data_IF_002335497990
#
_entry.id   IF_002335497990
#
_cell.length_a   1.000
_cell.length_b   1.000
_cell.length_c   1.000
_cell.angle_alpha   90.00
_cell.angle_beta   90.00
_cell.angle_gamma   90.00
#
_symmetry.space_group_name_H-M   'P 1'
#
loop_
_entity.id
_entity.type
_entity.pdbx_description
1 polymer ?
#
# COMPACT_ATOMS: atom_id res chain seq x y z
N UNK A 1 22.06 -41.70 -28.12
CA UNK A 1 21.25 -41.68 -27.30
C UNK A 1 21.13 -40.62 -26.73
N UNK A 2 20.14 -39.51 -27.53
CA UNK A 2 19.87 -38.19 -26.78
C UNK A 2 19.33 -38.07 -25.98
N UNK A 3 19.98 -37.13 -24.64
CA UNK A 3 19.13 -36.75 -23.79
C UNK A 3 18.58 -35.88 -23.92
N UNK A 4 17.61 -35.11 -24.59
CA UNK A 4 16.83 -33.72 -25.09
C UNK A 4 16.73 -33.39 -23.61
N UNK A 5 17.54 -32.56 -22.96
CA UNK A 5 17.05 -32.23 -21.41
C UNK A 5 15.98 -31.06 -21.94
N UNK A 6 14.71 -32.08 -21.54
CA UNK A 6 13.66 -30.88 -21.05
C UNK A 6 13.75 -29.81 -19.96
N UNK A 7 13.75 -28.63 -21.16
CA UNK A 7 13.82 -27.62 -20.40
C UNK A 7 12.65 -27.51 -19.83
N UNK A 8 11.92 -26.94 -18.26
CA UNK A 8 10.90 -27.30 -17.90
C UNK A 8 9.78 -26.25 -18.49
N UNK A 9 8.47 -27.01 -18.55
CA UNK A 9 7.27 -26.11 -19.50
C UNK A 9 7.10 -24.49 -19.00
N UNK A 10 7.31 -23.59 -19.65
CA UNK A 10 6.79 -22.39 -19.34
C UNK A 10 5.62 -22.82 -18.67
N UNK A 11 5.56 -21.37 -17.73
CA UNK A 11 4.15 -21.29 -16.43
C UNK A 11 3.31 -20.75 -17.58
N UNK A 12 2.04 -21.08 -17.66
CA UNK A 12 0.82 -20.69 -18.42
C UNK A 12 0.27 -19.52 -17.30
N UNK A 13 -0.04 -17.91 -17.92
CA UNK A 13 -0.57 -16.80 -17.42
C UNK A 13 -1.14 -16.73 -16.48
N UNK A 14 -2.47 -18.25 -16.88
CA UNK A 14 -3.09 -18.81 -15.19
C UNK A 14 -2.45 -19.06 -14.21
N UNK A 15 -1.25 -19.83 -14.16
CA UNK A 15 -0.57 -20.47 -13.10
C UNK A 15 0.39 -19.22 -12.44
N UNK A 16 0.62 -18.28 -13.22
CA UNK A 16 1.34 -16.87 -12.87
C UNK A 16 0.36 -16.01 -12.25
N UNK A 17 -0.80 -16.12 -12.66
CA UNK A 17 -1.61 -15.23 -12.08
C UNK A 17 -2.25 -15.61 -10.70
N UNK A 18 -2.18 -16.92 -10.36
CA UNK A 18 -2.28 -17.84 -9.30
C UNK A 18 -1.49 -17.60 -8.20
N UNK A 19 0.23 -17.90 -8.84
CA UNK A 19 1.54 -17.64 -8.31
C UNK A 19 0.83 -15.92 -7.48
N UNK A 20 0.90 -14.99 -8.22
CA UNK A 20 0.58 -13.54 -7.88
C UNK A 20 -0.35 -12.89 -6.96
N UNK A 21 -1.93 -14.31 -6.71
CA UNK A 21 -2.45 -14.07 -5.65
C UNK A 21 -1.74 -14.90 -4.52
N UNK A 22 -1.53 -15.89 -4.20
CA UNK A 22 -0.73 -16.87 -3.35
C UNK A 22 0.01 -16.22 -2.20
N UNK A 23 0.91 -15.16 -2.61
CA UNK A 23 1.50 -14.04 -1.22
C UNK A 23 0.66 -13.39 -0.75
N UNK A 24 -0.18 -12.64 -1.06
CA UNK A 24 -1.27 -11.88 -0.28
C UNK A 24 -2.08 -12.71 0.62
N UNK A 25 -2.35 -14.08 0.09
CA UNK A 25 -3.37 -14.83 1.36
C UNK A 25 -2.02 -15.24 1.80
N UNK A 26 -0.94 -15.80 1.98
CA UNK A 26 -0.16 -15.95 2.76
C UNK A 26 0.83 -14.96 3.65
N UNK A 27 0.40 -13.86 3.19
CA UNK A 27 0.93 -12.59 4.19
C UNK A 27 -0.15 -12.53 5.02
N UNK A 28 -1.63 -12.07 4.61
CA UNK A 28 -2.59 -12.23 6.10
C UNK A 28 -2.61 -13.54 6.38
N UNK A 29 -2.80 -14.61 6.44
CA UNK A 29 -2.38 -15.82 7.15
C UNK A 29 -1.46 -15.42 8.19
N UNK A 30 0.01 -14.86 7.83
CA UNK A 30 0.77 -14.76 9.08
C UNK A 30 0.05 -13.81 9.65
N UNK A 31 -0.03 -12.75 9.45
CA UNK A 31 -0.15 -11.82 9.95
C UNK A 31 -1.96 -11.99 11.41
N UNK A 32 -3.06 -12.69 10.64
CA UNK A 32 -3.87 -13.37 11.68
C UNK A 32 -3.88 -14.52 12.21
N UNK A 33 -2.47 -15.56 11.89
CA UNK A 33 -2.71 -16.64 12.56
C UNK A 33 -2.79 -16.90 13.70
N UNK A 34 -2.33 -16.09 14.62
CA UNK A 34 -3.25 -15.79 16.19
C UNK A 34 -4.87 -16.30 16.44
N UNK A 35 -5.44 -15.23 15.59
CA UNK A 35 -6.36 -15.36 15.77
C UNK A 35 -7.29 -16.74 15.07
N UNK A 36 -6.66 -16.74 13.71
CA UNK A 36 -7.16 -18.11 13.01
C UNK A 36 -7.14 -19.51 14.31
N UNK A 37 -6.69 -19.36 15.18
CA UNK A 37 -6.58 -20.75 16.22
C UNK A 37 -8.10 -20.93 16.56
N UNK A 38 -8.39 -21.88 16.00
CA UNK A 38 -10.09 -22.29 16.44
C UNK A 38 -10.61 -21.63 15.63
N UNK A 39 -10.54 -20.76 14.69
CA UNK A 39 -11.54 -19.97 13.86
C UNK A 39 -11.95 -21.05 12.63
N UNK A 40 -12.07 -22.55 12.59
CA UNK A 40 -12.62 -23.04 11.72
C UNK A 40 -12.82 -24.30 12.24
N UNK A 41 -13.93 -24.78 11.74
CA UNK A 41 -15.00 -25.66 12.73
C UNK A 41 -15.92 -26.70 11.31
N UNK A 42 -15.83 -27.93 11.25
CA UNK A 42 -14.78 -28.47 11.88
C UNK A 42 -13.09 -28.19 11.00
N UNK A 43 -11.79 -28.50 12.38
CA UNK A 43 -11.12 -28.97 11.78
C UNK A 43 -10.50 -30.28 11.82
N UNK A 44 -10.35 -31.32 10.56
CA UNK A 44 -10.15 -32.18 10.25
C UNK A 44 -8.35 -32.62 11.02
N UNK A 45 -8.37 -33.44 11.60
CA UNK A 45 -6.88 -33.80 12.06
C UNK A 45 -5.82 -33.58 11.18
N UNK A 46 -5.56 -33.63 10.58
CA UNK A 46 -4.50 -33.84 9.90
C UNK A 46 -4.53 -32.40 8.57
N UNK A 47 -4.96 -31.51 9.21
CA UNK A 47 -5.62 -30.46 8.41
C UNK A 47 -5.10 -29.30 8.90
N UNK A 48 -3.89 -28.37 8.92
CA UNK A 48 -3.41 -26.98 9.67
C UNK A 48 -4.12 -25.95 9.14
N UNK A 49 -4.66 -25.29 9.86
CA UNK A 49 -5.30 -24.08 10.21
C UNK A 49 -4.78 -23.25 8.86
N UNK A 50 -3.47 -22.80 8.31
CA UNK A 50 -2.75 -22.35 6.90
C UNK A 50 -3.70 -22.88 6.09
N UNK A 51 -4.07 -24.29 5.56
CA UNK A 51 -4.15 -25.12 4.93
C UNK A 51 -5.83 -24.52 4.91
N UNK A 52 -6.39 -24.49 5.60
CA UNK A 52 -8.01 -24.15 5.66
C UNK A 52 -8.05 -23.17 5.72
N UNK A 53 -7.33 -21.80 5.98
CA UNK A 53 -7.44 -20.30 5.11
C UNK A 53 -6.84 -20.54 3.84
N UNK A 54 -5.90 -21.11 3.36
CA UNK A 54 -5.33 -21.34 1.67
C UNK A 54 -6.86 -21.42 0.94
N UNK A 55 -7.27 -22.56 1.62
CA UNK A 55 -8.68 -23.49 1.14
C UNK A 55 -9.75 -22.91 0.92
N UNK A 56 -10.24 -21.56 1.96
CA UNK A 56 -11.43 -21.05 1.80
C UNK A 56 -11.06 -19.18 0.55
N UNK A 57 -9.62 -19.24 0.64
CA UNK A 57 -9.48 -17.58 0.49
C UNK A 57 -8.58 -17.82 -1.14
N UNK A 58 -7.94 -18.67 -1.04
CA UNK A 58 -6.66 -18.85 -2.65
C UNK A 58 -7.69 -18.61 -3.71
N UNK A 59 -8.95 -19.46 -3.83
CA UNK A 59 -10.04 -19.00 -5.13
C UNK A 59 -10.81 -17.93 -5.45
N UNK A 60 -10.98 -16.76 -3.59
CA UNK A 60 -11.93 -16.20 -3.75
C UNK A 60 -11.51 -14.88 -3.23
N UNK A 61 -10.10 -14.57 -2.61
CA UNK A 61 -9.19 -13.30 -3.16
C UNK A 61 -8.60 -12.96 -4.22
N UNK A 62 -8.97 -11.76 -5.13
CA UNK A 62 -8.32 -11.64 -6.11
C UNK A 62 -7.49 -10.30 -6.05
N UNK A 63 -6.29 -10.47 -5.38
CA UNK A 63 -5.14 -9.80 -4.94
C UNK A 63 -3.83 -9.52 -5.82
N UNK A 64 -3.45 -9.10 -6.70
CA UNK A 64 -2.38 -9.67 -7.76
C UNK A 64 -0.81 -8.80 -7.28
N UNK A 65 -0.13 -9.16 -6.41
CA UNK A 65 1.16 -8.57 -5.73
C UNK A 65 2.06 -8.85 -7.26
N UNK A 66 3.32 -8.04 -7.67
CA UNK A 66 4.26 -8.16 -8.24
C UNK A 66 5.23 -9.11 -7.98
N UNK A 67 6.50 -9.44 -8.09
CA UNK A 67 7.72 -10.09 -7.55
C UNK A 67 8.56 -9.87 -6.81
N UNK A 68 8.66 -8.37 -6.65
CA UNK A 68 8.66 -7.44 -5.90
C UNK A 68 7.96 -7.03 -4.79
N UNK A 69 6.73 -6.57 -4.91
CA UNK A 69 5.84 -6.39 -3.73
C UNK A 69 5.76 -7.84 -2.90
N UNK A 70 5.65 -8.80 -3.79
CA UNK A 70 5.67 -10.09 -2.54
C UNK A 70 7.11 -10.27 -2.29
N UNK A 71 8.39 -9.57 -2.43
CA UNK A 71 9.54 -10.20 -1.82
C UNK A 71 9.70 -9.44 -0.65
N UNK A 72 8.69 -8.06 -0.74
CA UNK A 72 8.92 -7.72 0.62
C UNK A 72 8.09 -7.50 1.27
N UNK A 73 7.17 -8.54 0.89
CA UNK A 73 5.56 -9.26 2.33
C UNK A 73 4.38 -8.33 2.03
N UNK A 74 4.02 -7.67 0.79
CA UNK A 74 3.46 -6.80 0.91
C UNK A 74 1.65 -7.16 0.87
N UNK A 75 1.07 -6.83 1.65
CA UNK A 75 -0.13 -7.23 2.22
C UNK A 75 -1.56 -6.32 1.80
N UNK A 76 -2.68 -6.33 1.31
CA UNK A 76 -3.97 -5.85 0.82
C UNK A 76 -4.52 -6.19 1.56
N UNK A 77 -5.09 -5.77 2.38
CA UNK A 77 -6.73 -5.89 3.08
C UNK A 77 -7.78 -6.33 1.84
N UNK A 78 -8.06 -7.60 1.90
CA UNK A 78 -9.17 -8.49 1.36
C UNK A 78 -10.61 -9.03 2.22
N UNK A 79 -11.21 -9.38 0.96
CA UNK A 79 -12.22 -10.19 2.24
C UNK A 79 -12.25 -11.75 2.47
N UNK A 80 -11.26 -11.99 3.08
CA UNK A 80 -10.65 -12.42 3.31
C UNK A 80 -11.97 -13.38 4.11
N UNK A 81 -11.98 -14.99 4.05
CA UNK A 81 -12.95 -15.57 4.51
C UNK A 81 -11.72 -15.99 6.04
N UNK A 82 -12.56 -15.19 7.62
CA UNK A 82 -11.33 -15.61 8.67
C UNK A 82 -11.38 -16.54 9.18
N UNK A 83 -13.13 -17.22 9.43
CA UNK A 83 -13.79 -18.31 10.26
C UNK A 83 -15.08 -19.42 9.07
N UNK A 84 -14.59 -20.18 9.71
CA UNK A 84 -15.90 -21.31 9.18
C UNK A 84 -16.75 -21.92 10.25
N UNK A 85 -17.78 -22.07 10.68
CA UNK A 85 -18.67 -22.99 11.42
C UNK A 85 -19.68 -22.91 11.61
N UNK A 86 -20.18 -23.57 12.39
CA UNK A 86 -21.57 -23.42 12.38
C UNK A 86 -22.44 -22.66 13.36
N UNK A 87 -22.40 -21.60 13.59
CA UNK A 87 -22.70 -20.68 14.55
C UNK A 87 -23.41 -20.04 13.18
N UNK A 88 -24.55 -19.07 13.59
CA UNK A 88 -25.53 -18.01 12.41
C UNK A 88 -24.36 -17.37 12.27
N UNK A 89 -23.90 -16.15 11.21
CA UNK A 89 -23.34 -15.66 10.42
C UNK A 89 -23.44 -14.48 11.08
N UNK A 90 -22.62 -13.27 11.65
CA UNK A 90 -23.22 -11.58 11.46
C UNK A 90 -22.88 -11.46 9.72
N UNK A 91 -24.28 -11.01 9.47
CA UNK A 91 -24.05 -10.38 8.35
C UNK A 91 -23.38 -8.93 8.31
N UNK A 92 -22.93 -8.33 7.64
CA UNK A 92 -22.12 -7.26 7.70
C UNK A 92 -22.30 -6.23 6.15
N UNK A 93 -23.02 -4.98 6.13
CA UNK A 93 -22.63 -4.71 5.02
C UNK A 93 -22.60 -3.31 5.12
N UNK A 94 -21.98 -2.62 3.84
CA UNK A 94 -21.97 -0.90 3.70
C UNK A 94 -23.18 -0.37 3.67
N UNK A 95 -22.49 0.55 4.81
CA UNK A 95 -24.89 1.78 4.49
C UNK A 95 -23.43 2.89 4.74
N UNK A 96 -24.08 3.62 3.31
CA UNK A 96 -23.47 5.53 3.65
C UNK A 96 -21.82 4.92 3.52
N UNK A 97 -21.48 5.19 4.53
CA UNK A 97 -19.69 5.34 5.49
C UNK A 97 -19.58 4.76 6.52
N UNK A 98 -20.71 3.99 7.05
CA UNK A 98 -20.68 2.84 7.93
C UNK A 98 -20.42 1.61 6.99
N UNK A 99 -19.88 0.73 8.38
CA UNK A 99 -20.29 -0.64 8.17
C UNK A 99 -21.50 -1.30 8.95
N UNK A 100 -22.32 -1.77 8.60
CA UNK A 100 -23.80 -2.10 9.84
C UNK A 100 -23.94 -3.86 9.71
N UNK A 101 -24.08 -4.22 10.84
CA UNK A 101 -23.70 -5.70 11.23
C UNK A 101 -25.55 -5.67 11.61
N UNK A 102 -25.58 -7.40 11.10
CA UNK A 102 -27.35 -7.80 11.36
C UNK A 102 -27.49 -8.15 13.09
N UNK A 103 -26.56 -7.51 13.80
CA UNK A 103 -26.83 -7.61 15.19
C UNK A 103 -27.25 -6.44 15.76
N UNK A 104 -28.85 -6.81 16.14
CA UNK A 104 -29.21 -5.40 16.69
C UNK A 104 -29.60 -5.23 17.98
N UNK A 105 -30.08 -3.93 18.60
CA UNK A 105 -30.35 -4.00 19.74
C UNK A 105 -31.43 -2.75 19.96
N UNK A 106 -32.06 -2.60 21.60
CA UNK A 106 -33.03 -2.68 21.28
C UNK A 106 -33.88 -0.88 20.88
N UNK A 107 -34.40 -0.64 20.72
CA UNK A 107 -34.87 0.99 20.16
C UNK A 107 -34.57 1.98 21.94
N UNK A 108 -33.96 2.84 21.90
CA UNK A 108 -33.81 4.01 22.23
C UNK A 108 -32.77 3.72 23.43
N UNK A 109 -31.87 2.41 22.99
CA UNK A 109 -30.57 2.16 23.70
C UNK A 109 -29.51 3.06 22.88
N UNK A 110 -28.89 3.44 23.56
CA UNK A 110 -27.51 4.44 23.64
C UNK A 110 -26.28 3.93 24.41
N UNK A 111 -24.93 4.12 23.84
CA UNK A 111 -23.76 3.84 24.33
C UNK A 111 -23.53 5.39 25.05
N UNK A 112 -23.27 5.66 26.42
CA UNK A 112 -22.46 6.54 26.93
C UNK A 112 -21.48 6.34 27.78
N UNK A 113 -21.06 6.95 28.42
CA UNK A 113 -19.25 6.85 28.72
C UNK A 113 -19.86 5.79 30.54
N UNK A 114 -20.95 6.00 30.85
CA UNK A 114 -21.31 5.00 31.90
C UNK A 114 -21.53 3.43 31.97
N UNK A 115 -22.07 3.56 30.23
CA UNK A 115 -22.59 1.90 29.90
C UNK A 115 -21.38 0.91 29.82
N UNK A 116 -21.88 -0.24 30.82
CA UNK A 116 -21.22 -1.22 30.79
C UNK A 116 -21.02 -2.15 30.44
N UNK A 117 -20.41 -2.88 29.89
CA UNK A 117 -20.27 -4.88 29.07
C UNK A 117 -21.82 -4.90 29.22
N UNK A 118 -21.97 -5.80 30.91
CA UNK A 118 -23.41 -5.84 31.13
C UNK A 118 -24.35 -5.59 30.88
N UNK A 119 -24.58 -4.05 30.25
CA UNK A 119 -25.43 -3.33 30.07
C UNK A 119 -25.69 -3.76 28.17
N UNK A 120 -24.54 -3.26 27.66
CA UNK A 120 -24.51 -3.95 26.01
C UNK A 120 -24.83 -5.51 26.14
N UNK A 121 -24.85 -6.66 26.79
CA UNK A 121 -24.84 -7.32 26.84
C UNK A 121 -26.46 -8.18 27.00
N UNK A 122 -26.69 -7.64 28.21
CA UNK A 122 -28.35 -6.98 28.16
C UNK A 122 -29.03 -7.04 26.88
N UNK A 123 -29.05 -5.86 26.51
CA UNK A 123 -29.41 -5.14 25.50
C UNK A 123 -29.31 -6.39 23.84
N UNK A 124 -28.01 -6.44 23.61
CA UNK A 124 -27.80 -7.47 22.54
C UNK A 124 -28.40 -8.74 22.81
N UNK A 125 -28.58 -9.49 24.12
CA UNK A 125 -29.42 -10.60 24.45
C UNK A 125 -31.14 -10.42 24.13
N UNK A 126 -31.39 -9.42 24.42
CA UNK A 126 -32.80 -9.24 24.19
C UNK A 126 -33.22 -8.84 23.23
N UNK A 127 -32.21 -8.27 22.33
CA UNK A 127 -32.90 -7.91 20.89
C UNK A 127 -32.19 -8.93 19.56
N UNK A 128 -31.54 -10.34 20.28
CA UNK A 128 -30.96 -11.53 19.50
C UNK A 128 -31.09 -12.79 19.51
N UNK A 129 -32.14 -13.36 19.32
CA UNK A 129 -32.48 -14.91 20.06
C UNK A 129 -31.41 -15.89 19.90
N UNK A 130 -30.72 -15.81 18.79
CA UNK A 130 -29.76 -16.38 18.82
C UNK A 130 -28.18 -16.72 19.72
N UNK A 131 -27.97 -15.65 20.26
CA UNK A 131 -27.43 -15.11 21.30
C UNK A 131 -27.56 -15.86 22.92
N UNK A 132 -26.14 -16.33 23.28
CA UNK A 132 -26.32 -16.34 24.73
C UNK A 132 -25.69 -16.06 26.02
N UNK A 133 -25.80 -16.24 26.91
CA UNK A 133 -24.95 -15.36 28.07
C UNK A 133 -23.82 -16.32 27.57
N UNK A 134 -22.33 -15.97 28.08
CA UNK A 134 -21.25 -16.84 28.00
C UNK A 134 -20.54 -16.84 26.25
N UNK A 135 -20.94 -16.41 25.26
CA UNK A 135 -21.06 -16.31 23.87
C UNK A 135 -19.70 -15.11 23.87
N UNK A 136 -19.03 -15.04 23.42
CA UNK A 136 -17.79 -14.21 22.91
C UNK A 136 -18.16 -13.31 20.80
N UNK A 137 -18.11 -12.25 21.22
CA UNK A 137 -18.20 -11.38 20.09
C UNK A 137 -16.53 -10.94 19.73
N UNK A 138 -15.66 -11.28 18.69
CA UNK A 138 -14.35 -11.11 18.53
C UNK A 138 -14.98 -10.33 17.56
N UNK A 139 -14.39 -9.11 17.61
CA UNK A 139 -13.87 -7.45 15.87
C UNK A 139 -12.43 -7.67 16.04
N UNK A 140 -12.30 -8.59 14.49
CA UNK A 140 -10.99 -8.47 13.81
C UNK A 140 -10.90 -7.25 12.87
N UNK A 141 -10.39 -6.82 13.40
CA UNK A 141 -10.35 -4.79 12.09
C UNK A 141 -8.75 -4.73 12.08
N UNK A 142 -9.03 -5.00 10.35
CA UNK A 142 -7.53 -4.91 9.49
C UNK A 142 -7.50 -3.90 9.00
N UNK A 143 -6.42 -3.14 9.34
CA UNK A 143 -6.01 -1.85 8.93
C UNK A 143 -4.72 -1.62 7.70
N UNK A 144 -5.62 -0.90 6.28
CA UNK A 144 -4.60 -0.61 5.20
C UNK A 144 -3.69 0.24 5.69
N UNK A 145 -2.62 0.21 5.26
CA UNK A 145 -1.35 1.32 5.32
C UNK A 145 -0.30 1.10 4.38
N UNK A 146 0.55 2.38 4.20
CA UNK A 146 1.52 1.88 3.23
C UNK A 146 2.99 2.40 3.90
N UNK A 147 4.02 1.53 3.43
CA UNK A 147 5.06 2.42 3.50
C UNK A 147 5.68 3.31 2.96
N UNK A 148 6.65 4.15 3.58
CA UNK A 148 7.12 5.08 2.60
C UNK A 148 7.37 5.45 0.71
N UNK A 149 7.76 3.55 0.36
CA UNK A 149 8.20 3.12 -0.82
C UNK A 149 6.62 2.73 -1.79
N UNK A 150 5.41 3.45 -0.72
CA UNK A 150 3.74 3.34 -1.54
C UNK A 150 3.68 1.58 -1.28
N UNK A 151 4.65 0.45 -0.76
CA UNK A 151 4.05 -0.35 -0.62
C UNK A 151 2.94 -1.00 -0.09
N UNK A 152 1.91 -1.61 0.09
CA UNK A 152 0.57 -1.87 1.06
C UNK A 152 1.07 -2.92 2.04
N UNK A 153 0.41 -2.58 3.09
CA UNK A 153 0.95 -2.78 4.45
C UNK A 153 -0.25 -3.10 5.25
N UNK A 154 -0.37 -4.19 5.78
CA UNK A 154 -2.20 -4.51 6.82
C UNK A 154 -1.66 -5.11 7.96
N UNK A 155 -1.87 -3.73 9.34
CA UNK A 155 -2.30 -4.24 10.35
C UNK A 155 -3.08 -4.98 10.92
N UNK A 156 -3.40 -5.54 12.02
CA UNK A 156 -4.63 -5.96 12.79
C UNK A 156 -4.93 -5.57 14.44
N UNK A 157 -5.61 -5.04 14.29
CA UNK A 157 -6.39 -4.76 15.70
C UNK A 157 -7.78 -6.01 15.94
N UNK A 158 -7.28 -6.46 17.36
CA UNK A 158 -8.46 -7.30 18.19
C UNK A 158 -9.27 -7.12 18.96
N UNK A 159 -10.10 -6.93 19.08
CA UNK A 159 -11.18 -6.77 20.24
C UNK A 159 -11.55 -7.71 20.62
N UNK A 160 -12.49 -8.18 22.19
CA UNK A 160 -13.18 -9.16 22.14
C UNK A 160 -14.48 -8.61 23.31
N UNK A 161 -15.42 -9.01 23.05
CA UNK A 161 -16.91 -9.18 24.42
C UNK A 161 -17.61 -10.21 24.71
N UNK A 162 -17.23 -10.39 25.82
CA UNK A 162 -17.72 -11.88 26.49
C UNK A 162 -19.26 -11.47 26.98
N UNK A 163 -20.45 -12.04 26.28
CA UNK A 163 -21.49 -11.56 26.34
C UNK A 163 -21.97 -11.78 28.19
N UNK A 164 -22.11 -10.88 29.17
CA UNK A 164 -22.48 -11.08 30.38
C UNK A 164 -22.60 -10.25 31.24
N UNK A 165 -23.99 -10.13 30.94
CA UNK A 165 -25.03 -9.27 31.74
C UNK A 165 -24.65 -8.77 32.98
N UNK A 166 -23.72 -9.36 33.92
CA UNK A 166 -23.19 -8.90 35.04
C UNK A 166 -21.86 -8.02 35.24
N UNK A 167 -21.45 -8.10 34.46
CA UNK A 167 -19.81 -7.03 33.85
C UNK A 167 -20.53 -5.77 33.98
N UNK A 168 -19.42 -5.34 34.94
CA UNK A 168 -19.81 -4.18 35.52
C UNK A 168 -18.51 -2.97 34.63
N UNK A 169 -17.59 -3.70 33.78
CA UNK A 169 -16.47 -3.13 33.31
C UNK A 169 -17.19 -1.87 32.06
N UNK A 170 -16.57 -0.75 32.26
CA UNK A 170 -17.13 0.10 31.28
C UNK A 170 -16.64 -0.22 30.29
N UNK A 171 -17.69 -0.22 28.83
CA UNK A 171 -17.60 -0.49 27.52
C UNK A 171 -16.11 -0.09 27.02
N UNK A 172 -16.49 1.52 26.79
CA UNK A 172 -15.55 2.12 26.18
C UNK A 172 -14.15 1.96 26.04
N UNK A 173 -14.10 1.53 27.84
CA UNK A 173 -12.55 1.24 27.60
C UNK A 173 -11.61 0.10 27.31
N UNK A 174 -12.34 -0.99 26.47
CA UNK A 174 -11.69 -1.54 26.11
C UNK A 174 -12.81 -1.44 24.05
N UNK A 175 -13.96 -1.12 23.88
CA UNK A 175 -14.36 -1.38 22.77
C UNK A 175 -14.70 0.57 22.09
N UNK A 176 -13.32 0.63 21.17
CA UNK A 176 -13.81 2.06 20.73
C UNK A 176 -15.03 2.23 19.67
N UNK A 177 -15.54 3.55 19.74
CA UNK A 177 -16.28 3.80 18.96
C UNK A 177 -16.65 3.65 17.83
N UNK A 178 -15.51 3.89 16.99
CA UNK A 178 -15.47 3.01 15.80
C UNK A 178 -15.46 2.22 15.22
N UNK A 179 -15.44 1.23 15.91
CA UNK A 179 -15.19 -0.60 15.64
C UNK A 179 -16.79 -1.19 16.74
N UNK A 180 -17.73 -0.05 17.40
CA UNK A 180 -19.15 -0.55 17.85
C UNK A 180 -19.86 0.57 18.03
N UNK A 181 -20.41 1.41 17.80
CA UNK A 181 -21.88 2.12 17.65
C UNK A 181 -23.06 1.86 17.24
N UNK A 182 -23.96 2.65 17.66
CA UNK A 182 -25.48 2.32 17.27
C UNK A 182 -25.79 2.80 15.93
N UNK A 183 -25.80 2.46 14.87
CA UNK A 183 -26.30 2.73 13.47
C UNK A 183 -27.84 2.43 12.97
N UNK A 184 -28.86 2.64 13.22
CA UNK A 184 -30.55 2.53 12.77
C UNK A 184 -30.76 1.47 13.57
N UNK A 185 -30.60 1.25 14.93
CA UNK A 185 -30.68 0.35 15.38
C UNK A 185 -30.00 -0.79 16.04
N UNK A 186 -29.32 -0.97 15.36
CA UNK A 186 -27.77 -2.26 14.87
C UNK A 186 -26.15 -1.92 14.94
N UNK A 187 -25.51 -2.43 15.84
CA UNK A 187 -24.15 -2.40 16.09
C UNK A 187 -23.49 -2.20 14.55
N UNK A 188 -22.72 -1.38 14.80
CA UNK A 188 -22.24 -0.52 13.35
C UNK A 188 -20.94 -0.38 13.93
N UNK A 189 -19.77 0.33 12.47
CA UNK A 189 -18.39 1.19 12.45
C UNK A 189 -18.51 2.84 12.49
N UNK A 190 -18.41 3.90 13.22
CA UNK A 190 -18.82 4.88 12.57
C UNK A 190 -18.22 5.31 11.15
N UNK A 191 -18.22 6.67 11.13
CA UNK A 191 -18.13 7.29 9.23
C UNK A 191 -16.27 7.20 9.41
N UNK A 192 -15.89 7.17 10.06
CA UNK A 192 -14.50 7.34 10.52
C UNK A 192 -13.50 6.17 10.76
N UNK A 193 -14.60 4.93 10.55
CA UNK A 193 -13.77 3.33 10.37
C UNK A 193 -12.55 4.05 9.55
N UNK A 194 -11.27 3.01 9.56
CA UNK A 194 -9.68 3.60 9.18
C UNK A 194 -10.14 2.48 7.76
N UNK A 195 -9.41 3.00 6.74
CA UNK A 195 -9.24 2.03 5.88
C UNK A 195 -8.75 0.90 5.98
N UNK A 196 -9.40 -0.18 5.32
CA UNK A 196 -9.40 -1.83 5.75
C UNK A 196 -10.33 -2.49 6.10
N UNK A 197 -10.63 -3.27 7.10
CA UNK A 197 -11.76 -3.87 6.88
C UNK A 197 -12.16 -4.74 7.87
N UNK A 198 -13.38 -5.47 8.22
CA UNK A 198 -14.17 -5.80 9.49
C UNK A 198 -14.46 -6.90 9.56
N UNK A 199 -14.52 -7.76 10.30
CA UNK A 199 -15.28 -8.82 11.15
C UNK A 199 -15.42 -9.18 12.15
N UNK A 200 -16.89 -9.78 12.45
CA UNK A 200 -17.70 -9.60 13.92
C UNK A 200 -17.74 -11.03 13.66
N UNK A 201 -16.69 -11.84 14.53
CA UNK A 201 -17.16 -12.86 14.91
C UNK A 201 -17.65 -13.63 15.92
N UNK A 202 -18.33 -14.54 15.89
CA UNK A 202 -19.33 -15.08 17.18
C UNK A 202 -18.64 -16.43 17.50
N UNK A 203 -18.35 -16.67 18.79
CA UNK A 203 -17.90 -18.10 18.88
C UNK A 203 -18.58 -18.37 20.42
N UNK A 204 -18.80 -19.55 20.67
CA UNK A 204 -19.43 -20.28 21.49
C UNK A 204 -18.77 -21.88 22.55
N UNK A 205 -18.63 -22.43 23.57
CA UNK A 205 -18.26 -22.97 24.14
C UNK A 205 -19.36 -23.87 24.39
N UNK A 206 -19.83 -25.19 24.06
CA UNK A 206 -20.89 -25.86 24.62
C UNK A 206 -20.20 -27.63 24.10
N UNK A 207 -20.12 -28.28 25.44
CA UNK A 207 -20.07 -29.84 25.02
C UNK A 207 -18.18 -29.82 24.89
N UNK A 208 -17.79 -28.95 25.74
CA UNK A 208 -16.36 -29.05 25.67
C UNK A 208 -15.93 -28.33 24.10
N UNK A 209 -16.19 -28.28 23.02
CA UNK A 209 -16.36 -27.55 21.66
C UNK A 209 -15.97 -26.50 21.75
N UNK A 210 -15.33 -25.76 20.86
CA UNK A 210 -15.23 -24.78 20.31
C UNK A 210 -16.47 -24.63 19.06
N UNK A 211 -17.83 -23.79 19.48
CA UNK A 211 -18.18 -23.22 17.50
C UNK A 211 -17.96 -21.87 17.38
N UNK A 212 -18.01 -21.88 16.11
CA UNK A 212 -17.76 -20.19 15.83
C UNK A 212 -18.89 -20.13 14.23
N UNK A 213 -19.02 -19.09 14.23
CA UNK A 213 -19.73 -18.54 13.01
C UNK A 213 -18.94 -18.49 11.95
N UNK A 214 -19.59 -18.72 10.28
CA UNK A 214 -18.43 -18.27 9.36
C UNK A 214 -18.33 -17.04 9.00
N UNK A 215 -17.19 -16.49 8.83
CA UNK A 215 -17.09 -15.03 8.69
C UNK A 215 -16.36 -14.74 7.58
N UNK A 216 -16.14 -13.49 6.92
CA UNK A 216 -15.96 -12.81 6.00
C UNK A 216 -15.29 -11.75 6.24
N UNK A 217 -14.27 -10.66 6.24
CA UNK A 217 -13.80 -9.60 6.09
C UNK A 217 -14.40 -8.86 5.08
N UNK A 218 -15.08 -7.55 5.62
CA UNK A 218 -16.22 -6.54 5.04
C UNK A 218 -14.82 -5.31 5.04
N UNK A 219 -15.17 -4.96 3.09
CA UNK A 219 -13.95 -3.62 3.44
C UNK A 219 -14.87 -2.46 4.16
N UNK A 220 -14.08 -1.31 4.56
CA UNK A 220 -14.57 -0.24 5.26
C UNK A 220 -14.87 0.78 3.36
N UNK A 221 -15.42 1.52 3.84
CA UNK A 221 -16.11 2.29 2.11
C UNK A 221 -14.76 3.27 1.73
N UNK A 222 -13.59 3.39 2.91
CA UNK A 222 -12.52 3.57 2.51
C UNK A 222 -11.35 3.29 2.21
N UNK A 223 -11.73 1.89 2.05
CA UNK A 223 -10.37 0.74 1.26
C UNK A 223 -10.27 0.70 -0.13
N UNK A 224 -9.68 2.07 -1.22
CA UNK A 224 -9.51 1.43 -2.60
C UNK A 224 -8.57 0.86 -2.98
N UNK A 225 -7.61 0.28 -1.68
CA UNK A 225 -6.84 -0.60 -2.36
C UNK A 225 -6.62 -1.73 -3.10
N UNK A 226 -7.87 -2.40 -2.31
CA UNK A 226 -8.48 -3.23 -2.75
C UNK A 226 -8.61 -3.77 -4.03
N UNK A 227 -9.14 -2.47 -4.47
CA UNK A 227 -10.19 -2.44 -6.30
C UNK A 227 -8.63 -2.21 -7.08
N UNK A 228 -7.93 -0.99 -6.77
CA UNK A 228 -6.91 -1.03 -7.43
C UNK A 228 -5.94 -2.69 -7.48
N UNK A 229 -5.81 -3.22 -6.45
CA UNK A 229 -5.00 -4.74 -6.68
C UNK A 229 -5.87 -5.95 -6.94
N UNK A 230 -7.03 -5.72 -7.45
CA UNK A 230 -7.89 -6.71 -7.45
C UNK A 230 -8.23 -6.15 -9.37
N UNK A 231 -7.61 -5.52 -9.46
CA UNK A 231 -8.05 -4.95 -11.18
C UNK A 231 -7.33 -6.08 -12.17
N UNK A 232 -7.82 -5.84 -13.38
CA UNK A 232 -6.84 -6.70 -14.40
C UNK A 232 -5.92 -6.05 -15.03
N UNK A 233 -5.59 -4.71 -14.78
CA UNK A 233 -3.97 -3.81 -14.57
C UNK A 233 -3.13 -4.58 -13.70
N UNK A 234 -3.40 -4.62 -12.75
CA UNK A 234 -2.53 -5.10 -11.50
C UNK A 234 -2.29 -6.99 -12.15
N UNK A 235 -3.61 -7.34 -12.06
CA UNK A 235 -2.97 -8.77 -12.54
C UNK A 235 -2.21 -9.01 -14.05
N UNK A 236 -2.15 -7.89 -15.06
CA UNK A 236 -1.40 -7.93 -16.08
C UNK A 236 0.03 -7.87 -15.34
N UNK A 237 0.53 -6.87 -14.68
CA UNK A 237 1.29 -6.00 -14.20
C UNK A 237 2.15 -7.27 -13.17
N UNK A 238 1.31 -8.13 -12.54
CA UNK A 238 1.81 -8.98 -11.54
C UNK A 238 2.77 -10.21 -12.46
N UNK A 239 1.66 -10.53 -13.64
CA UNK A 239 1.99 -11.90 -14.02
C UNK A 239 3.31 -11.62 -15.41
N UNK A 240 3.50 -10.52 -15.64
CA UNK A 240 4.63 -9.93 -16.43
C UNK A 240 5.84 -9.93 -15.24
N UNK A 241 5.88 -9.47 -14.09
CA UNK A 241 6.67 -9.57 -12.72
C UNK A 241 7.04 -11.28 -12.94
N UNK A 242 6.51 -11.94 -12.86
CA UNK A 242 6.41 -13.59 -12.67
C UNK A 242 7.07 -14.28 -13.62
N UNK A 243 6.42 -13.81 -15.09
CA UNK A 243 6.42 -14.57 -16.11
C UNK A 243 7.99 -14.00 -17.23
N UNK A 244 8.21 -12.65 -16.82
CA UNK A 244 9.81 -12.52 -16.96
C UNK A 244 10.90 -13.04 -16.92
N UNK A 245 11.45 -14.38 -17.36
CA UNK A 245 12.96 -15.32 -17.00
C UNK A 245 13.45 -14.28 -18.17
N UNK A 246 14.52 -13.52 -17.54
CA UNK A 246 15.22 -12.99 -18.43
C UNK A 246 16.57 -13.52 -18.66
N UNK A 247 17.03 -14.10 -19.88
CA UNK A 247 18.06 -14.20 -20.08
C UNK A 247 18.51 -13.32 -21.07
N UNK A 248 19.82 -12.80 -20.33
CA UNK A 248 20.82 -11.92 -21.16
C UNK A 248 21.41 -12.06 -22.38
N UNK A 249 21.31 -13.43 -22.48
CA UNK A 249 21.85 -14.21 -23.71
C UNK A 249 20.52 -14.74 -24.69
N UNK A 250 19.31 -14.80 -24.22
CA UNK A 250 18.40 -15.37 -25.51
C UNK A 250 17.95 -13.67 -26.48
N UNK A 251 18.26 -13.71 -27.92
CA UNK A 251 18.12 -13.14 -28.81
C UNK A 251 16.65 -12.67 -28.86
N UNK A 252 15.62 -13.64 -28.29
CA UNK A 252 13.98 -13.66 -28.23
C UNK A 252 13.40 -13.55 -27.34
N UNK A 253 14.17 -13.04 -25.95
CA UNK A 253 13.50 -12.62 -25.04
C UNK A 253 13.27 -10.82 -25.08
N UNK A 254 12.55 -10.48 -25.95
CA UNK A 254 12.09 -9.21 -26.16
C UNK A 254 11.81 -8.04 -25.24
N UNK A 255 11.98 -8.07 -23.96
CA UNK A 255 11.66 -7.00 -23.26
C UNK A 255 13.49 -6.51 -22.64
N UNK A 256 13.16 -5.34 -22.75
CA UNK A 256 14.38 -4.84 -22.67
C UNK A 256 14.06 -4.06 -21.09
N UNK A 257 14.98 -4.25 -20.58
CA UNK A 257 14.59 -3.80 -18.86
C UNK A 257 15.56 -2.51 -18.95
N UNK A 258 14.71 -1.55 -19.09
CA UNK A 258 15.54 -0.22 -18.42
C UNK A 258 15.27 -0.24 -16.77
N UNK A 259 16.73 -0.34 -16.17
CA UNK A 259 16.92 -0.11 -14.81
C UNK A 259 16.24 1.39 -14.27
N UNK A 260 15.57 1.57 -13.38
CA UNK A 260 15.23 3.04 -12.68
C UNK A 260 16.59 4.11 -12.29
N UNK A 261 18.12 3.14 -12.09
CA UNK A 261 19.30 3.43 -12.03
C UNK A 261 19.71 4.13 -13.44
N UNK A 262 18.91 3.65 -14.39
CA UNK A 262 19.90 3.80 -15.67
C UNK A 262 19.00 5.57 -16.11
N UNK A 263 17.82 5.93 -15.72
CA UNK A 263 17.75 7.35 -15.57
C UNK A 263 18.90 8.35 -15.33
N UNK A 264 19.71 8.80 -16.57
CA UNK A 264 21.33 9.59 -16.04
C UNK A 264 20.20 11.09 -15.86
N UNK A 265 21.58 12.28 -15.01
CA UNK A 265 21.60 13.35 -15.19
C UNK A 265 21.44 13.67 -16.07
N UNK A 266 19.90 14.77 -16.37
CA UNK A 266 20.26 15.24 -17.86
C UNK A 266 19.95 16.63 -18.03
N UNK A 267 20.11 17.10 -18.58
CA UNK A 267 19.81 18.86 -19.02
C UNK A 267 18.89 18.81 -20.10
N UNK A 268 17.47 18.86 -20.41
CA UNK A 268 16.60 18.85 -21.43
C UNK A 268 16.61 20.08 -22.01
N UNK A 269 16.75 21.40 -21.12
CA UNK A 269 16.74 22.72 -21.81
C UNK A 269 17.22 23.70 -20.55
N UNK A 270 17.34 24.89 -21.27
CA UNK A 270 18.11 26.17 -20.56
C UNK A 270 17.07 27.01 -21.04
N UNK A 271 16.95 28.10 -20.60
CA UNK A 271 16.41 29.90 -20.50
C UNK A 271 16.90 30.39 -19.93
N UNK A 272 17.11 31.53 -20.65
CA UNK A 272 17.59 32.97 -19.72
C UNK A 272 16.44 33.84 -19.71
N UNK A 273 15.61 34.28 -19.15
CA UNK A 273 14.89 35.64 -18.52
C UNK A 273 13.62 34.93 -19.72
N UNK A 274 13.43 33.51 -19.70
CA UNK A 274 12.25 33.10 -20.58
C UNK A 274 12.67 32.90 -21.89
N UNK A 275 13.77 33.06 -22.45
CA UNK A 275 14.16 33.13 -23.79
C UNK A 275 14.86 31.99 -23.79
N UNK A 276 14.78 30.98 -24.43
CA UNK A 276 15.46 29.46 -24.96
C UNK A 276 16.87 29.45 -25.31
N UNK A 277 17.26 28.88 -24.45
CA UNK A 277 19.31 29.08 -25.37
C UNK A 277 19.54 27.43 -25.90
N UNK A 278 19.51 27.64 -26.74
CA UNK A 278 20.25 25.98 -27.74
C UNK A 278 21.60 25.66 -27.42
N UNK A 279 21.75 24.41 -27.45
CA UNK A 279 23.09 23.78 -27.78
C UNK A 279 23.77 24.99 -28.80
N UNK A 280 25.65 25.37 -28.74
CA UNK A 280 26.09 25.43 -29.76
C UNK A 280 25.21 27.17 -30.29
N UNK A 281 24.90 27.48 -29.51
CA UNK A 281 24.24 29.06 -29.42
C UNK A 281 25.36 30.04 -29.20
N UNK A 282 26.53 29.71 -29.20
CA UNK A 282 27.66 30.82 -28.70
C UNK A 282 27.61 30.79 -26.96
N UNK A 283 28.58 31.12 -26.25
CA UNK A 283 28.59 31.79 -25.03
C UNK A 283 27.26 32.60 -24.39
N UNK A 284 26.80 32.27 -23.11
CA UNK A 284 25.76 33.43 -23.02
C UNK A 284 26.07 34.06 -21.66
N UNK A 285 25.60 34.97 -22.77
CA UNK A 285 25.56 36.07 -21.40
C UNK A 285 25.01 36.34 -19.86
N UNK A 286 25.59 36.43 -19.14
CA UNK A 286 24.87 36.38 -17.90
C UNK A 286 25.25 38.17 -17.12
N UNK A 287 24.25 38.30 -16.72
CA UNK A 287 24.48 39.98 -15.61
C UNK A 287 23.33 40.02 -14.71
N UNK A 288 24.00 40.85 -13.89
CA UNK A 288 23.08 40.67 -12.67
C UNK A 288 21.66 41.27 -12.72
N UNK A 289 20.42 40.32 -12.00
CA UNK A 289 19.33 40.93 -12.41
C UNK A 289 19.03 39.83 -13.61
N UNK A 290 19.47 39.06 -14.18
CA UNK A 290 18.86 37.45 -15.24
C UNK A 290 18.49 36.71 -14.27
N UNK A 291 17.37 35.71 -14.92
CA UNK A 291 17.49 34.28 -14.44
C UNK A 291 17.27 32.84 -15.19
N UNK A 292 18.68 32.30 -14.91
CA UNK A 292 18.90 31.22 -15.70
C UNK A 292 18.30 30.20 -15.16
N UNK A 293 17.37 29.36 -15.78
CA UNK A 293 16.67 28.16 -15.63
C UNK A 293 16.81 26.95 -15.85
N UNK A 294 16.80 25.94 -15.55
CA UNK A 294 17.83 24.63 -16.05
C UNK A 294 16.83 23.58 -15.98
N UNK A 295 16.29 22.82 -16.70
CA UNK A 295 15.45 21.89 -16.98
C UNK A 295 15.95 20.56 -17.50
N UNK A 296 15.80 19.41 -16.36
CA UNK A 296 16.37 17.92 -16.85
C UNK A 296 15.40 16.80 -15.89
N UNK A 297 16.28 16.01 -15.88
CA UNK A 297 16.12 14.83 -14.93
C UNK A 297 17.03 14.73 -13.86
N UNK A 298 16.72 14.24 -12.55
CA UNK A 298 18.01 13.97 -11.49
C UNK A 298 18.80 15.15 -11.24
N UNK A 299 17.85 16.72 -11.06
CA UNK A 299 18.79 17.32 -10.98
C UNK A 299 18.81 17.99 -9.72
N UNK A 300 20.05 18.46 -9.07
CA UNK A 300 20.46 19.19 -7.91
C UNK A 300 21.01 20.25 -7.90
N UNK A 301 20.94 20.95 -6.62
CA UNK A 301 21.77 22.19 -6.52
C UNK A 301 23.02 22.52 -6.61
N UNK A 302 23.52 21.07 -6.14
CA UNK A 302 25.09 20.60 -6.22
C UNK A 302 25.68 19.14 -7.16
N UNK A 303 24.54 19.17 -8.28
CA UNK A 303 25.08 18.45 -9.19
C UNK A 303 25.53 18.91 -10.60
N UNK A 304 25.66 20.46 -10.98
CA UNK A 304 26.14 21.09 -11.80
C UNK A 304 26.59 21.84 -11.16
N UNK A 305 28.05 21.95 -12.42
CA UNK A 305 28.67 23.21 -12.88
C UNK A 305 28.94 24.06 -13.73
N UNK A 306 29.06 25.60 -13.99
CA UNK A 306 29.32 26.09 -14.80
C UNK A 306 30.64 26.65 -15.36
N UNK A 307 31.14 26.46 -17.01
CA UNK A 307 32.47 26.95 -17.17
C UNK A 307 32.23 28.49 -17.31
N UNK A 308 32.57 29.14 -16.63
CA UNK A 308 32.19 30.78 -15.97
C UNK A 308 33.70 31.56 -16.82
N UNK A 309 33.75 32.59 -17.31
CA UNK A 309 34.33 33.72 -17.57
C UNK A 309 34.05 34.56 -17.02
N UNK A 310 34.67 35.25 -16.05
CA UNK A 310 34.08 36.40 -15.18
C UNK A 310 34.70 37.79 -15.41
N UNK A 311 35.82 37.27 -16.22
CA UNK A 311 36.40 38.83 -16.59
C UNK A 311 37.25 38.58 -17.87
N UNK A 312 37.10 38.98 -19.18
CA UNK A 312 37.56 39.19 -20.35
C UNK A 312 39.27 38.92 -20.12
N UNK A 313 39.86 39.45 -19.25
CA UNK A 313 41.42 39.05 -19.40
C UNK A 313 41.56 38.07 -18.77
N UNK A 314 40.67 36.88 -18.24
CA UNK A 314 41.64 35.85 -17.67
C UNK A 314 40.81 34.39 -18.19
N UNK A 315 41.45 33.05 -18.23
CA UNK A 315 40.58 32.08 -18.90
C UNK A 315 39.51 31.92 -17.90
N UNK A 316 38.50 31.10 -18.59
CA UNK A 316 36.97 30.70 -18.04
C UNK A 316 37.64 29.60 -17.77
N UNK A 317 36.94 29.44 -15.99
CA UNK A 317 36.97 28.15 -15.00
C UNK A 317 35.77 27.42 -14.40
N UNK A 318 35.65 26.42 -13.65
CA UNK A 318 34.29 26.02 -13.45
C UNK A 318 34.54 25.71 -12.34
N UNK A 319 33.13 26.59 -12.02
CA UNK A 319 32.87 27.48 -10.93
C UNK A 319 31.33 26.96 -10.72
N UNK A 320 30.72 26.60 -8.91
CA UNK A 320 29.51 26.17 -9.07
C UNK A 320 28.55 27.05 -8.70
N UNK A 321 27.26 26.29 -9.30
CA UNK A 321 26.14 27.14 -10.21
C UNK A 321 25.76 28.46 -8.91
N UNK A 322 26.11 28.55 -7.84
CA UNK A 322 25.80 29.07 -6.09
C UNK A 322 26.80 30.45 -6.59
N UNK A 323 27.69 30.26 -7.45
CA UNK A 323 28.85 31.20 -7.86
C UNK A 323 28.53 32.16 -8.75
N UNK A 324 27.54 32.03 -9.42
CA UNK A 324 26.62 32.84 -10.43
C UNK A 324 25.42 33.64 -9.40
N UNK A 325 24.98 33.35 -8.88
CA UNK A 325 23.84 33.69 -8.11
C UNK A 325 23.25 33.11 -6.81
N UNK A 326 22.14 32.78 -6.61
CA UNK A 326 20.94 32.47 -5.50
C UNK A 326 20.50 31.16 -6.51
N UNK A 327 20.71 30.11 -6.10
CA UNK A 327 20.28 28.77 -6.85
C UNK A 327 18.61 28.21 -5.46
N UNK A 328 17.93 27.71 -6.49
CA UNK A 328 16.76 27.11 -6.49
C UNK A 328 16.36 25.85 -6.94
N UNK A 329 16.62 24.81 -6.32
CA UNK A 329 16.40 23.31 -7.20
C UNK A 329 15.28 21.89 -6.54
N UNK A 330 14.83 21.43 -7.84
CA UNK A 330 14.03 20.34 -7.31
C UNK A 330 14.49 19.22 -8.57
N UNK A 331 13.84 18.21 -8.40
CA UNK A 331 14.89 16.98 -9.05
C UNK A 331 14.22 16.92 -10.90
N UNK A 332 13.83 18.77 -11.14
CA UNK A 332 13.38 18.28 -12.32
C UNK A 332 14.04 19.88 -13.07
N UNK A 333 13.86 20.92 -12.25
CA UNK A 333 14.61 22.27 -12.28
C UNK A 333 15.51 22.61 -11.60
N UNK A 334 16.28 23.39 -12.15
CA UNK A 334 17.14 24.52 -11.42
C UNK A 334 17.07 26.18 -11.81
N UNK A 335 16.62 26.70 -10.87
CA UNK A 335 16.90 28.00 -10.98
C UNK A 335 17.57 29.33 -10.14
N UNK A 336 18.52 29.73 -11.23
CA UNK A 336 19.94 30.41 -10.54
C UNK A 336 19.41 31.86 -10.86
N UNK A 337 19.42 32.79 -9.77
CA UNK A 337 18.77 34.21 -10.10
C UNK A 337 20.28 34.90 -9.74
N UNK A 338 20.81 35.11 -11.12
CA UNK A 338 22.22 35.68 -11.51
C UNK A 338 22.63 37.13 -10.48
N UNK A 339 23.60 36.86 -9.70
CA UNK A 339 24.57 38.28 -8.97
C UNK A 339 25.49 38.37 -9.97
N UNK A 340 26.08 37.38 -10.73
CA UNK A 340 27.49 37.15 -11.07
C UNK A 340 27.61 38.41 -12.35
N UNK A 341 28.13 38.76 -13.12
CA UNK A 341 28.35 39.06 -15.05
C UNK A 341 29.98 38.30 -15.14
N UNK A 342 29.43 37.84 -16.29
CA UNK A 342 30.57 37.17 -17.47
C UNK A 342 29.33 36.36 -18.24
N UNK A 343 30.80 35.46 -18.56
CA UNK A 343 29.70 34.29 -19.95
C UNK A 343 30.31 32.99 -19.38
N UNK A 344 29.13 32.07 -19.73
CA UNK A 344 29.26 30.88 -19.50
C UNK A 344 28.82 29.78 -20.87
N UNK A 345 30.11 28.86 -20.88
CA UNK A 345 30.39 28.31 -22.05
C UNK A 345 29.86 26.89 -21.91
N UNK A 346 29.85 25.95 -21.17
CA UNK A 346 29.04 24.62 -20.72
C UNK A 346 28.31 24.40 -19.42
N UNK A 347 27.73 23.78 -19.16
CA UNK A 347 27.62 23.07 -18.01
C UNK A 347 27.75 22.02 -17.55
N UNK A 348 28.74 21.33 -16.23
CA UNK A 348 29.36 19.97 -16.44
C UNK A 348 28.93 19.56 -15.09
N UNK A 349 28.66 18.05 -15.09
CA UNK A 349 28.62 17.79 -13.55
C UNK A 349 29.44 17.56 -12.71
N UNK A 350 29.04 18.06 -11.55
CA UNK A 350 29.75 18.58 -10.32
C UNK A 350 31.09 17.40 -9.92
N UNK A 351 30.29 15.54 -10.09
CA UNK A 351 31.09 14.85 -9.89
C UNK A 351 32.45 14.16 -11.05
N UNK A 352 32.24 14.62 -12.11
CA UNK A 352 32.96 13.84 -13.13
C UNK A 352 33.61 14.89 -13.84
N UNK A 353 32.92 15.94 -14.20
CA UNK A 353 33.14 16.82 -14.96
C UNK A 353 32.76 16.83 -16.72
N UNK A 354 31.89 15.94 -16.90
CA UNK A 354 31.37 15.27 -17.87
C UNK A 354 30.24 16.85 -18.26
N UNK A 355 30.51 16.98 -19.73
CA UNK A 355 29.87 18.38 -19.88
C UNK A 355 28.18 17.26 -20.42
N UNK A 356 27.23 18.30 -19.97
CA UNK A 356 25.73 17.98 -19.94
C UNK A 356 25.22 19.12 -20.47
N UNK A 357 25.56 20.32 -20.94
CA UNK A 357 25.05 21.35 -22.01
C UNK A 357 25.77 22.01 -22.33
N UNK A 358 26.32 21.76 -23.95
CA UNK A 358 27.53 22.79 -24.34
C UNK A 358 26.85 23.89 -25.28
N UNK A 359 27.41 25.43 -24.52
CA UNK A 359 26.22 26.55 -25.06
C UNK A 359 27.68 26.64 -26.53
N UNK A 360 28.82 26.65 -26.48
CA UNK A 360 29.59 26.72 -27.32
C UNK A 360 30.47 27.97 -26.99
N UNK A 361 31.43 28.02 -27.87
CA UNK A 361 32.52 29.26 -27.84
C UNK A 361 32.00 30.22 -28.22
#
# INVERSE_FOLDING_TARGET
>A
MDQENKLPKPLTQAQLAQKARFSNVVAAYQLMAEFLRGAYEPKPHAVSFYNLFMKYNLGRVNVYLTKEESAVKACVVAPHQVSHGTLPPIEMSVQGNNLVSSLCLPQGFAITDATTFGNVSTALLSANSFLRSGDQLSIVHLLQSFSDFGIPHTSMKLHKLIIDPSDTTPFRVLIPQSLFQIVNGRVGTDANAEAGGIAYVLSRRSDNKLHVSTQSVVLTPGNTVYQQYSSDQKKKEAVESYGSQFYYVDPVSGITRQDPEDEYLAVTGVTLNDAPVAQGSGAIGISAGKVLVITGTKLTDVGLKAYHLANPTMSPTLVDLSTLGSVVSTDSIITVNITASGKVFYLSRADNGVIVYDFGE
#
